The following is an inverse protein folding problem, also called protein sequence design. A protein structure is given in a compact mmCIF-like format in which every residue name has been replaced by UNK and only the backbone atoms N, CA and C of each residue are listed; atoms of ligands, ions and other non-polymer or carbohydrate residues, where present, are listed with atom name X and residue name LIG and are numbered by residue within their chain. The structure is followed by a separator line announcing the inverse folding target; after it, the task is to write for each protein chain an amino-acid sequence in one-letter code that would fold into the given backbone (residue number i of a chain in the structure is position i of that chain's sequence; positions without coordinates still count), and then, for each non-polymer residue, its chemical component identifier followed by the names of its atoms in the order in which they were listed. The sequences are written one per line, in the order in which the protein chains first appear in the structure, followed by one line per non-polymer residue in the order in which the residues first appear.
data_IF_000419255198
#
_entry.id   IF_000419255198
#
_cell.length_a   1.000
_cell.length_b   1.000
_cell.length_c   1.000
_cell.angle_alpha   90.00
_cell.angle_beta   90.00
_cell.angle_gamma   90.00
#
_symmetry.space_group_name_H-M   'P 1'
#
loop_
_entity.id
_entity.type
_entity.pdbx_description
1 polymer ?
#
# COMPACT_ATOMS: atom_id res chain seq x y z
N UNK A 1 -6.34 11.95 -17.06
CA UNK A 1 -5.47 11.19 -16.29
C UNK A 1 -5.78 11.13 -14.89
N UNK A 2 -5.63 9.64 -14.54
CA UNK A 2 -6.78 9.41 -13.32
C UNK A 2 -6.25 9.92 -11.83
N UNK A 3 -5.03 10.54 -11.80
CA UNK A 3 -4.10 11.00 -10.69
C UNK A 3 -4.66 13.01 -11.14
N UNK A 4 -4.91 13.35 -12.08
CA UNK A 4 -5.40 14.79 -11.66
C UNK A 4 -7.12 14.53 -11.67
N UNK A 5 -7.57 13.43 -12.03
CA UNK A 5 -9.16 13.46 -11.48
C UNK A 5 -9.07 13.11 -10.01
N UNK A 6 -8.58 12.56 -9.40
CA UNK A 6 -8.54 12.39 -8.17
C UNK A 6 -7.94 13.63 -7.33
N UNK A 7 -6.88 14.28 -7.72
CA UNK A 7 -6.70 15.96 -7.06
C UNK A 7 -7.51 17.33 -7.41
N UNK A 8 -8.23 16.80 -8.63
CA UNK A 8 -9.32 17.98 -8.55
C UNK A 8 -10.78 17.61 -8.13
N UNK A 9 -11.08 16.08 -8.01
CA UNK A 9 -12.40 15.80 -7.74
C UNK A 9 -12.79 15.04 -6.50
N UNK A 10 -11.76 14.34 -5.98
CA UNK A 10 -11.37 13.59 -4.99
C UNK A 10 -12.48 12.04 -4.86
N UNK A 11 -13.24 12.36 -4.00
CA UNK A 11 -14.24 11.18 -4.18
C UNK A 11 -15.07 11.14 -5.16
N UNK A 12 -15.89 12.36 -5.91
CA UNK A 12 -16.21 12.02 -7.38
C UNK A 12 -15.61 11.81 -8.60
N UNK A 13 -14.35 11.63 -8.54
CA UNK A 13 -13.48 11.23 -9.41
C UNK A 13 -14.31 10.10 -10.01
N UNK A 14 -14.62 10.11 -11.82
CA UNK A 14 -15.00 8.78 -12.60
C UNK A 14 -13.97 7.91 -12.98
N UNK A 15 -13.75 6.86 -12.20
CA UNK A 15 -12.70 6.24 -12.67
C UNK A 15 -13.43 4.36 -13.07
N UNK A 16 -15.02 4.40 -13.81
CA UNK A 16 -15.36 3.63 -14.10
C UNK A 16 -14.62 3.22 -15.81
N UNK A 17 -14.87 2.05 -16.03
CA UNK A 17 -14.96 0.87 -17.13
C UNK A 17 -15.11 1.69 -18.60
N UNK A 18 -16.39 3.25 -18.51
CA UNK A 18 -16.73 3.53 -19.42
C UNK A 18 -15.63 5.28 -19.73
N UNK A 19 -15.08 5.06 -18.62
CA UNK A 19 -14.16 6.17 -18.45
C UNK A 19 -12.59 6.07 -19.03
N UNK A 20 -12.53 5.02 -18.28
CA UNK A 20 -10.93 4.15 -18.08
C UNK A 20 -11.23 2.76 -18.51
N UNK A 21 -11.25 2.45 -19.94
CA UNK A 21 -11.79 0.83 -20.44
C UNK A 21 -10.28 0.06 -19.90
N UNK A 22 -9.01 0.53 -19.78
CA UNK A 22 -7.66 -0.50 -19.75
C UNK A 22 -7.82 -0.46 -18.07
N UNK A 23 -8.07 -1.83 -17.42
CA UNK A 23 -7.31 -2.14 -16.09
C UNK A 23 -6.36 -1.13 -15.49
N UNK A 24 -5.13 -1.40 -16.45
CA UNK A 24 -4.04 -1.07 -16.28
C UNK A 24 -3.43 0.14 -15.82
N UNK A 25 -4.48 1.63 -16.11
CA UNK A 25 -4.48 2.22 -16.27
C UNK A 25 -5.06 2.79 -14.43
N UNK A 26 -5.58 2.12 -14.00
CA UNK A 26 -6.09 2.06 -12.82
C UNK A 26 -5.12 1.69 -11.79
N UNK A 27 -4.60 0.25 -12.33
CA UNK A 27 -3.73 -0.34 -11.26
C UNK A 27 -2.44 0.34 -11.29
N UNK A 28 -2.24 1.29 -12.36
CA UNK A 28 -0.83 2.49 -12.34
C UNK A 28 -1.33 3.52 -11.72
N UNK A 29 -2.56 4.12 -11.72
CA UNK A 29 -2.99 5.14 -11.03
C UNK A 29 -2.72 4.54 -9.00
N UNK A 30 -3.05 3.57 -8.65
CA UNK A 30 -2.95 3.29 -7.49
C UNK A 30 -1.13 2.96 -7.09
N UNK A 31 -0.91 2.01 -7.83
CA UNK A 31 0.52 1.97 -8.13
C UNK A 31 1.38 4.26 -7.76
N UNK A 32 1.00 4.52 -8.41
CA UNK A 32 1.74 5.91 -8.82
C UNK A 32 1.38 6.88 -7.46
N UNK A 33 0.09 6.34 -6.54
CA UNK A 33 -0.69 7.01 -5.41
C UNK A 33 0.57 6.81 -4.32
N UNK A 34 1.10 5.25 -3.85
CA UNK A 34 2.05 5.06 -3.01
C UNK A 34 3.17 5.63 -3.32
N UNK A 35 3.43 5.51 -4.53
CA UNK A 35 4.90 6.31 -4.46
C UNK A 35 5.17 7.66 -4.85
N UNK A 36 3.64 8.54 -4.18
CA UNK A 36 3.43 10.06 -4.44
C UNK A 36 3.27 10.35 -2.96
N UNK A 37 3.37 9.57 -2.01
CA UNK A 37 3.13 9.76 -0.46
C UNK A 37 4.46 10.45 -0.24
N UNK A 38 4.72 11.19 0.88
CA UNK A 38 5.70 11.91 0.84
C UNK A 38 6.71 10.64 2.45
N UNK A 39 5.29 10.52 3.25
CA UNK A 39 6.36 9.00 3.73
C UNK A 39 5.58 7.96 2.93
N UNK A 40 6.12 6.41 2.73
CA UNK A 40 5.57 5.49 1.88
C UNK A 40 4.66 4.56 3.06
N UNK A 41 4.06 3.54 2.45
CA UNK A 41 3.24 2.75 3.20
C UNK A 41 3.42 2.50 4.30
N UNK A 42 4.86 1.88 4.32
CA UNK A 42 5.97 0.86 5.13
C UNK A 42 7.03 2.18 5.59
N UNK A 43 6.42 2.81 6.80
CA UNK A 43 7.06 3.69 6.94
C UNK A 43 8.97 3.86 7.17
N UNK A 44 9.68 5.05 7.26
CA UNK A 44 11.31 4.76 7.22
C UNK A 44 11.47 4.30 8.34
N UNK A 45 10.76 4.41 9.59
CA UNK A 45 11.13 4.21 10.82
C UNK A 45 11.05 2.97 11.24
N UNK A 46 10.28 1.82 10.25
CA UNK A 46 9.85 0.30 10.36
C UNK A 46 10.09 -0.42 9.29
N UNK A 47 10.97 0.39 8.31
CA UNK A 47 11.32 -0.04 6.75
C UNK A 47 12.42 -1.05 7.15
N UNK A 48 13.57 -0.96 7.91
CA UNK A 48 14.64 -1.64 8.34
C UNK A 48 14.40 -2.35 9.12
N UNK A 49 13.36 -2.59 9.78
CA UNK A 49 12.62 -3.80 11.32
C UNK A 49 12.09 -4.44 9.92
N UNK A 50 11.43 -4.49 9.12
CA UNK A 50 10.42 -5.33 8.27
C UNK A 50 11.81 -6.33 6.89
N UNK A 51 12.56 -5.22 6.69
CA UNK A 51 13.84 -5.83 6.69
C UNK A 51 14.63 -7.03 7.13
N UNK A 52 14.65 -6.58 8.03
CA UNK A 52 15.50 -7.33 9.34
C UNK A 52 14.45 -9.22 9.84
N UNK A 53 13.32 -8.99 10.07
CA UNK A 53 12.33 -9.47 9.43
C UNK A 53 12.17 -10.73 8.93
N UNK A 54 12.83 -10.51 7.51
CA UNK A 54 12.16 -10.63 6.49
C UNK A 54 13.55 -11.67 5.87
N UNK A 55 14.24 -11.87 7.10
CA UNK A 55 15.72 -12.57 6.67
C UNK A 55 15.58 -13.30 8.05
N UNK A 56 14.68 -13.46 8.72
CA UNK A 56 14.40 -14.60 9.69
C UNK A 56 14.54 -15.71 8.85
N UNK A 57 14.94 -16.87 8.90
CA UNK A 57 15.17 -18.29 8.27
C UNK A 57 13.87 -18.98 8.93
N UNK A 58 13.95 -19.20 10.52
CA UNK A 58 13.06 -19.79 11.19
C UNK A 58 11.58 -19.23 10.29
N UNK A 59 9.92 -19.97 9.49
CA UNK A 59 8.95 -19.46 9.07
C UNK A 59 8.11 -18.46 10.21
N UNK A 60 7.95 -19.32 11.29
CA UNK A 60 7.11 -18.99 12.68
C UNK A 60 7.90 -17.93 13.37
N UNK A 61 9.00 -17.51 13.63
CA UNK A 61 9.88 -16.70 14.21
C UNK A 61 9.63 -15.70 13.23
N UNK A 62 9.99 -15.66 11.76
CA UNK A 62 9.45 -14.69 10.68
C UNK A 62 8.27 -14.39 10.71
N UNK A 63 7.38 -15.19 10.81
CA UNK A 63 5.96 -14.64 10.73
C UNK A 63 5.52 -13.04 12.15
N UNK A 64 6.43 -14.25 13.48
CA UNK A 64 6.06 -13.02 14.29
C UNK A 64 7.08 -11.65 14.82
N UNK A 65 8.20 -11.87 14.34
CA UNK A 65 8.74 -10.70 13.98
C UNK A 65 8.35 -9.38 12.65
N UNK A 66 7.59 -10.34 11.68
CA UNK A 66 6.67 -9.30 10.81
C UNK A 66 5.12 -8.72 11.38
N UNK A 67 4.80 -9.35 12.29
CA UNK A 67 3.59 -9.17 12.95
C UNK A 67 4.26 -8.02 14.10
N UNK A 68 5.19 -8.40 15.04
CA UNK A 68 5.66 -7.25 15.95
C UNK A 68 5.60 -5.72 15.13
N UNK A 69 6.71 -5.77 13.99
CA UNK A 69 6.75 -4.37 12.64
C UNK A 69 5.70 -3.86 12.51
N UNK A 70 4.95 -4.76 12.03
CA UNK A 70 3.46 -3.82 11.41
C UNK A 70 2.57 -3.04 12.71
N UNK A 71 2.79 -4.05 13.93
CA UNK A 71 1.98 -3.18 15.22
C UNK A 71 2.52 -1.70 15.66
N UNK A 72 3.69 -1.76 14.78
CA UNK A 72 4.54 -0.43 14.64
C UNK A 72 4.65 0.82 14.22
N UNK A 73 3.62 0.17 13.19
CA UNK A 73 3.17 1.52 11.90
C UNK A 73 2.20 2.07 12.49
N UNK A 74 2.09 4.03 12.16
CA UNK A 74 1.18 4.75 12.42
C UNK A 74 -0.36 3.84 11.91
N UNK A 75 -1.60 4.10 12.54
CA UNK A 75 -3.49 3.71 12.33
C UNK A 75 -2.89 3.40 10.81
N UNK A 76 -3.07 4.73 10.54
CA UNK A 76 -3.68 5.02 8.86
C UNK A 76 -2.78 4.37 8.04
N UNK A 77 -1.48 3.84 8.66
CA UNK A 77 -0.24 3.19 7.34
C UNK A 77 -0.58 1.78 7.56
N UNK A 78 -0.61 1.32 8.98
CA UNK A 78 -1.60 -0.13 9.23
C UNK A 78 -2.38 -0.77 8.47
N UNK A 79 -3.66 0.69 8.54
CA UNK A 79 -4.96 -0.17 8.15
C UNK A 79 -4.74 -0.01 6.18
N UNK A 80 -4.00 1.55 5.72
CA UNK A 80 -3.95 0.91 4.26
C UNK A 80 -3.43 -0.25 3.66
N UNK A 81 -2.05 -0.46 4.28
CA UNK A 81 -1.41 -2.07 4.26
C UNK A 81 -2.42 -2.79 4.54
N UNK A 82 -2.94 -3.37 5.07
CA UNK A 82 -4.00 -4.00 6.07
C UNK A 82 -4.84 -4.47 4.55
N UNK A 83 -5.39 -3.46 3.86
CA UNK A 83 -6.36 -3.20 3.13
C UNK A 83 -5.95 -3.70 1.52
N UNK A 84 -4.48 -3.21 1.06
CA UNK A 84 -4.06 -3.35 -0.06
C UNK A 84 -3.30 -5.20 0.28
N UNK A 85 -2.85 -5.62 1.48
CA UNK A 85 -2.41 -6.93 1.31
C UNK A 85 -4.00 -8.20 0.78
N UNK A 86 -5.03 -7.59 1.83
CA UNK A 86 -6.16 -8.08 1.68
C UNK A 86 -6.34 -8.45 -0.10
N UNK A 87 -6.40 -7.63 -0.71
CA UNK A 87 -6.51 -7.22 -2.44
C UNK A 87 -5.72 -8.03 -3.10
N UNK A 88 -4.36 -7.92 -2.55
CA UNK A 88 -3.18 -8.65 -3.30
C UNK A 88 -3.55 -10.02 -3.37
N UNK A 89 -4.05 -10.58 -2.26
CA UNK A 89 -4.26 -12.05 -1.76
C UNK A 89 -5.39 -12.49 -2.52
N UNK A 90 -6.37 -12.04 -3.02
CA UNK A 90 -7.34 -12.04 -4.15
C UNK A 90 -7.19 -13.09 -5.07
#
# INVERSE_FOLDING_TARGET
DVKMAFDRDGEKADISANVYPDINIITGALKLYFRDLPIPVITYDTYSKFIDAAKISNADERLEAVHEVLMLLPPAHYETLRYLMIHLKK
#
